data_IF_804881550284
#
_entry.id   IF_804881550284
#
_cell.length_a   1.000
_cell.length_b   1.000
_cell.length_c   1.000
_cell.angle_alpha   90.00
_cell.angle_beta   90.00
_cell.angle_gamma   90.00
#
_symmetry.space_group_name_H-M   'P 1'
#
loop_
_entity.id
_entity.type
_entity.pdbx_description
1 polymer ?
#
# COMPACT_ATOMS: atom_id res chain seq x y z
N UNK A 1 -8.97 7.52 -10.52
CA UNK A 1 -9.60 8.33 -8.98
C UNK A 1 -11.57 8.04 -9.63
N UNK A 2 -11.78 6.74 -8.50
CA UNK A 2 -12.99 6.97 -8.31
C UNK A 2 -14.12 8.32 -8.50
N UNK A 3 -15.29 7.90 -7.91
CA UNK A 3 -16.30 8.72 -7.81
C UNK A 3 -16.24 9.18 -6.12
N UNK A 4 -15.30 8.81 -5.28
CA UNK A 4 -15.07 9.19 -4.14
C UNK A 4 -14.23 10.12 -4.11
N UNK A 5 -13.16 9.82 -4.96
CA UNK A 5 -12.08 11.05 -4.82
C UNK A 5 -10.24 10.25 -4.02
N UNK A 6 -10.74 9.18 -3.75
CA UNK A 6 -9.83 8.17 -3.11
C UNK A 6 -9.09 7.34 -4.04
N UNK A 7 -7.25 7.42 -3.96
CA UNK A 7 -6.59 6.31 -4.29
C UNK A 7 -6.77 5.19 -3.60
N UNK A 8 -6.52 4.14 -5.31
CA UNK A 8 -7.17 2.77 -4.74
C UNK A 8 -6.27 1.81 -5.27
N UNK A 9 -5.64 0.73 -4.44
CA UNK A 9 -4.67 -0.10 -4.91
C UNK A 9 -5.17 -1.37 -5.43
N UNK A 10 -5.20 -1.76 -6.47
CA UNK A 10 -5.53 -3.16 -7.57
C UNK A 10 -4.87 -4.14 -7.23
N UNK A 11 -4.65 -5.39 -6.89
CA UNK A 11 -3.32 -6.28 -7.47
C UNK A 11 -4.14 -6.99 -8.01
N UNK A 12 -3.33 -7.69 -9.11
CA UNK A 12 -3.75 -8.15 -10.30
C UNK A 12 -2.52 -9.63 -10.67
N UNK A 13 -2.80 -10.93 -10.82
CA UNK A 13 -1.70 -11.57 -11.10
C UNK A 13 -0.93 -11.30 -12.76
N UNK A 14 0.19 -11.47 -12.80
CA UNK A 14 0.99 -11.77 -14.07
C UNK A 14 0.00 -12.19 -15.06
N UNK A 15 -0.80 -13.15 -15.09
CA UNK A 15 -1.56 -13.41 -16.12
C UNK A 15 -2.65 -12.61 -16.38
N UNK A 16 -3.46 -11.67 -15.80
CA UNK A 16 -4.43 -10.59 -16.07
C UNK A 16 -5.21 -11.44 -15.05
N UNK A 17 -5.10 -12.52 -14.68
CA UNK A 17 -6.55 -12.68 -13.57
C UNK A 17 -6.37 -12.24 -12.03
N UNK A 18 -7.55 -12.56 -11.22
CA UNK A 18 -7.35 -12.22 -10.07
C UNK A 18 -7.03 -11.00 -9.42
N UNK A 19 -7.69 -10.05 -10.42
CA UNK A 19 -8.01 -8.57 -10.09
C UNK A 19 -8.89 -8.52 -8.79
N UNK A 20 -8.07 -7.64 -7.75
CA UNK A 20 -8.80 -7.51 -6.80
C UNK A 20 -8.17 -6.30 -6.01
N UNK A 21 -9.16 -5.42 -4.91
CA UNK A 21 -8.68 -4.18 -4.42
C UNK A 21 -8.10 -4.80 -2.82
N UNK A 22 -6.56 -4.36 -2.27
CA UNK A 22 -6.19 -4.82 -1.26
C UNK A 22 -6.90 -3.59 -0.28
N UNK A 23 -7.88 -2.53 -0.17
CA UNK A 23 -8.42 -1.92 0.71
C UNK A 23 -9.83 -1.86 0.09
N UNK A 24 -10.67 -1.41 1.53
CA UNK A 24 -11.94 -0.94 1.28
C UNK A 24 -11.75 0.13 2.12
N UNK A 25 -11.42 0.68 2.73
CA UNK A 25 -11.48 2.01 3.29
C UNK A 25 -11.38 3.36 2.40
N UNK A 26 -11.88 4.25 3.19
CA UNK A 26 -11.89 5.72 2.15
C UNK A 26 -10.43 6.26 2.12
N UNK A 27 -9.25 5.75 1.95
CA UNK A 27 -7.98 6.04 2.12
C UNK A 27 -7.24 5.97 1.41
N UNK A 28 -6.22 6.86 1.04
CA UNK A 28 -5.10 6.92 -0.40
C UNK A 28 -4.38 6.02 -0.31
N UNK A 29 -3.98 5.02 -1.22
CA UNK A 29 -3.09 4.17 -1.17
C UNK A 29 -2.12 4.13 -2.27
N UNK A 30 -0.85 4.39 -2.34
CA UNK A 30 0.14 5.18 -2.70
C UNK A 30 1.27 4.46 -3.32
N UNK A 31 2.02 4.63 -3.86
CA UNK A 31 3.41 4.26 -4.32
C UNK A 31 3.77 2.64 -3.74
N UNK A 32 3.07 1.71 -4.55
CA UNK A 32 3.62 0.49 -4.23
C UNK A 32 4.74 0.00 -4.88
N UNK A 33 5.37 -1.17 -3.99
CA UNK A 33 6.52 -1.64 -4.56
C UNK A 33 6.69 -3.02 -4.14
N UNK A 34 7.06 -3.79 -4.41
CA UNK A 34 7.20 -5.25 -4.79
C UNK A 34 8.03 -6.28 -3.88
N UNK A 35 7.85 -6.86 -2.88
CA UNK A 35 9.19 -8.18 -2.32
C UNK A 35 10.38 -8.65 -3.83
N UNK A 36 11.01 -8.91 -3.81
CA UNK A 36 11.73 -9.53 -5.04
C UNK A 36 11.09 -11.38 -5.19
N UNK A 37 10.65 -11.92 -4.35
CA UNK A 37 9.83 -12.98 -4.01
C UNK A 37 8.57 -13.08 -4.67
N UNK A 38 8.42 -11.77 -4.97
CA UNK A 38 6.07 -11.09 -5.53
C UNK A 38 5.65 -11.94 -3.98
N UNK A 39 5.83 -12.10 -3.22
CA UNK A 39 4.78 -12.91 -2.04
C UNK A 39 4.42 -11.08 -1.45
N UNK A 40 5.00 -10.14 -0.99
CA UNK A 40 4.58 -9.14 -0.48
C UNK A 40 4.73 -7.39 -1.27
N UNK A 41 3.58 -6.60 -0.94
CA UNK A 41 3.60 -5.40 -0.91
C UNK A 41 3.80 -4.11 0.27
N UNK A 42 5.06 -3.18 -0.07
CA UNK A 42 5.07 -2.15 0.82
C UNK A 42 4.26 -1.11 -0.73
N UNK A 43 3.45 -0.19 0.72
CA UNK A 43 3.08 1.04 -0.28
C UNK A 43 2.36 2.02 1.13
N UNK A 44 2.79 3.49 0.41
CA UNK A 44 2.19 4.09 1.58
C UNK A 44 0.51 4.45 1.57
N UNK A 45 -0.01 4.53 2.78
CA UNK A 45 -1.18 5.03 2.78
C UNK A 45 -1.55 6.12 3.75
N UNK A 46 -2.66 7.11 3.86
CA UNK A 46 -2.98 8.05 3.82
C UNK A 46 -4.44 8.48 3.85
N UNK A 47 -4.82 9.91 4.79
CA UNK A 47 -5.81 10.62 4.64
C UNK A 47 -6.59 10.79 3.13
N UNK A 48 -7.38 11.63 2.89
CA UNK A 48 -8.22 12.48 1.89
C UNK A 48 -7.44 13.66 1.99
N UNK A 49 -6.86 14.29 2.99
CA UNK A 49 -6.09 15.04 2.91
C UNK A 49 -4.88 15.15 3.60
N UNK A 50 -3.94 16.07 3.35
CA UNK A 50 -2.54 16.28 4.06
C UNK A 50 -2.47 16.37 5.55
N UNK A 51 -3.69 16.43 6.16
CA UNK A 51 -3.38 16.25 7.50
C UNK A 51 -3.35 15.33 8.15
N UNK A 52 -3.87 14.00 7.49
CA UNK A 52 -3.10 12.26 8.27
C UNK A 52 -2.20 12.29 7.25
N UNK A 53 -1.21 12.29 7.99
CA UNK A 53 0.39 11.64 7.86
C UNK A 53 0.37 10.52 6.87
N UNK A 54 0.72 10.21 5.80
CA UNK A 54 0.97 8.93 5.06
C UNK A 54 2.01 8.01 5.87
N UNK A 55 1.68 6.39 5.91
CA UNK A 55 2.20 5.74 6.69
C UNK A 55 2.48 4.74 5.85
N UNK A 56 3.76 3.92 6.15
CA UNK A 56 4.29 2.37 5.38
C UNK A 56 3.29 1.95 5.86
N UNK A 57 2.47 0.85 4.80
CA UNK A 57 1.99 -0.47 5.15
C UNK A 57 2.79 -1.43 4.24
N UNK A 58 2.85 -2.92 4.99
CA UNK A 58 2.94 -4.07 3.95
C UNK A 58 1.70 -5.14 4.05
N UNK A 59 1.44 -5.35 2.94
CA UNK A 59 0.75 -6.37 2.72
C UNK A 59 0.76 -7.90 1.58
N UNK A 60 0.42 -8.79 1.99
CA UNK A 60 0.77 -10.02 1.27
C UNK A 60 0.13 -9.92 0.23
N UNK A 61 0.20 -10.60 -1.16
CA UNK A 61 0.15 -10.49 -2.58
C UNK A 61 -1.28 -11.31 -2.81
N UNK A 62 -2.09 -11.47 -1.52
CA UNK A 62 -3.10 -11.89 -1.94
C UNK A 62 -4.55 -10.98 -0.99
N UNK A 63 -3.44 -9.73 -0.67
CA UNK A 63 -4.13 -8.43 -0.18
C UNK A 63 -4.52 -9.03 1.48
N UNK A 64 -4.40 -10.25 1.78
CA UNK A 64 -4.22 -10.50 3.32
C UNK A 64 -2.62 -9.68 4.73
N UNK A 65 -2.97 -9.81 5.46
CA UNK A 65 -1.62 -9.94 6.35
C UNK A 65 -1.13 -8.30 6.67
N UNK A 66 -2.46 -7.31 6.45
CA UNK A 66 -2.10 -6.16 6.12
C UNK A 66 -1.35 -5.49 7.82
N UNK A 67 -0.11 -4.91 7.54
CA UNK A 67 0.48 -4.44 8.82
C UNK A 67 1.44 -3.07 8.25
N UNK A 68 0.47 -1.92 9.46
CA UNK A 68 1.00 -0.37 9.26
C UNK A 68 2.72 -0.90 9.72
N UNK A 69 3.71 -0.36 9.39
CA UNK A 69 5.20 -0.40 9.63
C UNK A 69 5.77 0.93 10.34
N UNK A 70 5.08 2.35 9.99
CA UNK A 70 5.51 3.25 10.43
C UNK A 70 4.42 3.85 11.52
N UNK A 71 4.30 3.56 12.99
CA UNK A 71 3.35 3.87 14.11
C UNK A 71 3.47 6.15 14.02
N UNK A 72 4.03 6.47 13.95
CA UNK A 72 5.16 7.59 14.28
C UNK A 72 5.03 8.44 12.87
N UNK A 73 5.42 10.05 12.77
CA UNK A 73 5.88 11.11 11.31
C UNK A 73 7.38 11.23 12.04
N UNK A 74 7.83 10.18 12.16
CA UNK A 74 9.40 10.11 12.07
C UNK A 74 9.87 10.14 10.44
N UNK A 75 10.37 11.17 10.32
CA UNK A 75 10.81 10.95 8.41
C UNK A 75 11.93 10.27 8.66
N UNK A 76 12.16 9.09 8.19
CA UNK A 76 13.37 8.42 7.77
C UNK A 76 12.43 7.57 5.85
N UNK A 77 12.81 8.09 5.14
CA UNK A 77 12.32 8.05 3.93
C UNK A 77 13.06 6.89 3.37
N UNK A 78 14.06 6.20 3.52
CA UNK A 78 14.65 5.04 3.24
C UNK A 78 14.56 3.57 3.88
N UNK A 79 13.42 2.60 3.27
CA UNK A 79 13.58 1.62 3.52
C UNK A 79 14.34 0.80 2.23
N UNK A 80 15.77 0.74 2.48
CA UNK A 80 16.57 -0.14 1.85
C UNK A 80 16.37 -1.76 2.65
N UNK A 81 16.25 -2.55 1.80
CA UNK A 81 16.42 -4.11 1.54
C UNK A 81 17.92 -4.45 1.69
N UNK A 82 18.76 -4.76 2.96
CA UNK A 82 20.24 -4.82 2.31
C UNK A 82 20.49 -6.54 2.02
N UNK A 83 20.88 -6.79 1.86
CA UNK A 83 21.33 -7.78 1.35
C UNK A 83 21.24 -9.56 2.30
#
# INVERSE_FOLDING_TARGET
MDSSGFAHLYLVRPDGTGLHRINAARLNDKNPSWSPDGRRLVFTRGGADDADPEHLYLARADGSGLTQLTKTASHHLEADWLP
#
